data_IF_807679979091
#
_entry.id   IF_807679979091
#
_cell.length_a   1.000
_cell.length_b   1.000
_cell.length_c   1.000
_cell.angle_alpha   90.00
_cell.angle_beta   90.00
_cell.angle_gamma   90.00
#
_symmetry.space_group_name_H-M   'P 1'
#
loop_
_entity.id
_entity.type
_entity.pdbx_description
1 polymer ?
#
# COMPACT_ATOMS: atom_id res chain seq x y z
N UNK A 1 -3.31 -11.71 -14.03
CA UNK A 1 -2.92 -13.14 -14.87
C UNK A 1 -1.71 -14.15 -14.43
N UNK A 2 -0.04 -14.00 -14.42
CA UNK A 2 0.47 -14.36 -14.22
C UNK A 2 1.57 -13.20 -13.26
N UNK A 3 2.12 -13.72 -12.83
CA UNK A 3 3.87 -13.34 -12.42
C UNK A 3 4.94 -13.94 -12.86
N UNK A 4 6.21 -13.52 -13.17
CA UNK A 4 7.19 -13.85 -13.79
C UNK A 4 8.43 -13.57 -12.91
N UNK A 5 9.54 -14.30 -12.67
CA UNK A 5 10.39 -14.17 -12.08
C UNK A 5 11.81 -14.80 -12.88
N UNK A 6 12.14 -14.40 -13.98
CA UNK A 6 13.03 -15.61 -14.86
C UNK A 6 14.71 -15.11 -14.64
N UNK A 7 14.63 -14.24 -13.86
CA UNK A 7 16.14 -14.18 -12.90
C UNK A 7 16.33 -14.78 -11.21
N UNK A 8 14.37 -15.33 -10.97
CA UNK A 8 14.98 -15.95 -9.71
C UNK A 8 15.85 -14.98 -8.49
N UNK A 9 14.79 -13.99 -8.28
CA UNK A 9 15.12 -12.97 -7.29
C UNK A 9 14.42 -13.55 -5.89
N UNK A 10 13.19 -14.15 -5.81
CA UNK A 10 12.29 -14.35 -4.85
C UNK A 10 12.46 -15.93 -4.85
N UNK A 11 13.10 -16.52 -5.73
CA UNK A 11 13.23 -18.31 -5.44
C UNK A 11 13.45 -19.17 -7.25
N UNK A 12 13.00 -20.12 -6.56
CA UNK A 12 13.15 -20.97 -7.93
C UNK A 12 12.19 -21.21 -8.61
N UNK A 13 10.62 -20.32 -8.02
CA UNK A 13 9.48 -20.73 -8.93
C UNK A 13 9.73 -19.38 -10.14
N UNK A 14 9.76 -19.90 -11.51
CA UNK A 14 9.93 -18.57 -12.08
C UNK A 14 8.60 -17.81 -13.45
N UNK A 15 7.43 -18.61 -13.14
CA UNK A 15 6.58 -18.27 -13.25
C UNK A 15 5.61 -19.07 -12.37
N UNK A 16 4.41 -17.89 -12.16
CA UNK A 16 2.79 -18.64 -11.52
C UNK A 16 1.71 -18.19 -12.18
N UNK A 17 0.60 -18.62 -12.44
CA UNK A 17 -0.72 -18.31 -12.42
C UNK A 17 -1.12 -17.50 -11.43
N UNK A 18 -1.34 -16.41 -11.77
CA UNK A 18 -2.36 -15.36 -10.39
C UNK A 18 -3.89 -15.81 -10.71
N UNK A 19 -4.74 -15.68 -9.72
CA UNK A 19 -5.86 -15.63 -9.58
C UNK A 19 -6.93 -15.11 -10.82
N UNK A 20 -6.12 -14.49 -11.72
CA UNK A 20 -7.02 -13.96 -13.08
C UNK A 20 -8.22 -13.17 -12.62
N UNK A 21 -8.16 -12.49 -11.68
CA UNK A 21 -9.33 -11.08 -11.40
C UNK A 21 -8.78 -10.19 -11.96
N UNK A 22 -7.30 -9.40 -12.28
CA UNK A 22 -7.10 -8.14 -12.86
C UNK A 22 -6.54 -8.96 -14.19
N UNK A 23 -6.97 -8.52 -15.56
CA UNK A 23 -6.29 -8.53 -16.33
C UNK A 23 -4.57 -7.55 -16.65
N UNK A 24 -4.10 -8.37 -15.78
CA UNK A 24 -2.21 -7.97 -15.92
C UNK A 24 -1.14 -9.01 -15.48
N UNK A 25 -0.39 -8.49 -15.61
CA UNK A 25 0.89 -9.95 -15.63
C UNK A 25 2.40 -8.85 -14.89
N UNK A 26 2.93 -9.62 -14.04
CA UNK A 26 3.72 -8.61 -13.04
C UNK A 26 5.47 -9.72 -13.39
N UNK A 27 6.23 -8.70 -13.68
CA UNK A 27 7.22 -8.82 -13.80
C UNK A 27 8.22 -8.70 -12.62
N UNK A 28 8.93 -9.56 -12.15
CA UNK A 28 10.06 -9.39 -11.31
C UNK A 28 11.45 -8.94 -11.85
N UNK A 29 11.65 -7.97 -11.36
CA UNK A 29 13.37 -6.97 -11.67
C UNK A 29 14.15 -6.79 -10.62
N UNK A 30 15.47 -6.91 -11.05
CA UNK A 30 16.35 -6.92 -10.24
C UNK A 30 16.68 -5.55 -9.40
N UNK A 31 15.91 -4.43 -9.66
CA UNK A 31 15.65 -2.62 -8.81
C UNK A 31 14.70 -2.85 -8.43
N UNK A 32 14.76 -2.98 -6.94
CA UNK A 32 13.86 -2.67 -6.05
C UNK A 32 13.28 -0.88 -5.86
N UNK A 33 11.78 -0.38 -6.49
CA UNK A 33 11.66 0.16 -5.40
C UNK A 33 11.34 0.32 -3.98
N UNK A 34 11.85 1.49 -3.71
CA UNK A 34 11.73 1.97 -2.18
C UNK A 34 11.95 3.75 -2.02
N UNK A 35 10.48 4.01 -1.55
CA UNK A 35 10.20 5.27 -1.68
C UNK A 35 9.09 5.73 -0.93
N UNK A 36 9.00 6.61 -0.37
CA UNK A 36 7.91 7.56 0.28
C UNK A 36 7.44 8.28 -1.30
N UNK A 37 5.82 7.72 -0.63
CA UNK A 37 4.80 8.79 -1.40
C UNK A 37 3.98 9.49 -1.71
N UNK A 38 3.69 10.66 -2.18
CA UNK A 38 2.17 11.30 -2.23
C UNK A 38 1.41 10.66 -3.32
N UNK A 39 0.08 10.67 -3.23
CA UNK A 39 -0.80 10.27 -4.22
C UNK A 39 -2.27 10.62 -4.21
N UNK A 40 -2.72 10.57 -4.87
CA UNK A 40 -4.77 10.59 -5.04
C UNK A 40 -5.05 9.54 -5.41
N UNK A 41 -6.32 9.26 -4.48
CA UNK A 41 -6.95 8.18 -5.18
C UNK A 41 -7.25 8.38 -6.34
N UNK A 42 -7.84 7.76 -7.28
CA UNK A 42 -8.59 8.13 -8.18
C UNK A 42 -9.89 7.24 -8.24
N UNK A 43 -10.36 6.82 -7.34
CA UNK A 43 -11.58 5.94 -7.24
C UNK A 43 -12.35 7.10 -6.13
N UNK A 44 -11.65 7.73 -5.17
CA UNK A 44 -12.70 8.48 -4.46
C UNK A 44 -12.09 10.13 -4.39
N UNK A 45 -10.98 10.46 -5.39
CA UNK A 45 -10.55 11.98 -5.28
C UNK A 45 -10.22 12.67 -3.73
N UNK A 46 -9.51 11.88 -3.35
CA UNK A 46 -8.81 11.99 -1.82
C UNK A 46 -7.34 11.94 -2.15
N UNK A 47 -6.71 12.73 -0.90
CA UNK A 47 -5.40 12.88 -1.18
C UNK A 47 -4.58 11.27 0.07
N UNK A 48 -3.42 11.21 -0.70
CA UNK A 48 -2.99 9.92 -0.14
C UNK A 48 -1.27 10.01 0.53
N UNK A 49 -0.81 9.46 1.30
CA UNK A 49 0.25 9.15 2.02
C UNK A 49 1.02 7.86 2.11
N UNK A 50 1.92 7.47 1.49
CA UNK A 50 2.02 6.22 1.68
C UNK A 50 3.69 5.70 1.18
N UNK A 51 3.87 4.43 0.62
CA UNK A 51 5.30 4.28 0.24
C UNK A 51 5.12 2.89 -0.87
N UNK A 52 6.26 3.26 -1.82
CA UNK A 52 6.37 1.69 -2.93
C UNK A 52 7.20 0.79 -1.77
N UNK A 53 6.83 -0.21 -2.06
CA UNK A 53 8.43 -1.51 -1.71
C UNK A 53 8.03 -2.56 -2.38
N UNK A 54 8.80 -2.70 -3.43
CA UNK A 54 8.65 -3.76 -4.55
C UNK A 54 9.61 -3.76 -5.53
N UNK A 55 9.67 -5.12 -6.06
CA UNK A 55 10.79 -5.52 -7.08
C UNK A 55 9.83 -5.78 -8.18
N UNK A 56 8.30 -6.08 -8.17
CA UNK A 56 7.61 -6.22 -9.15
C UNK A 56 7.16 -4.69 -10.17
N UNK A 57 7.30 -4.96 -12.00
CA UNK A 57 6.66 -4.38 -12.53
C UNK A 57 5.33 -4.91 -13.13
N UNK A 58 3.99 -3.58 -13.28
CA UNK A 58 2.73 -4.85 -13.49
C UNK A 58 2.64 -3.77 -15.12
N UNK A 59 2.24 -4.71 -15.86
CA UNK A 59 1.38 -3.80 -17.04
C UNK A 59 0.41 -4.99 -17.26
N UNK A 60 -0.63 -4.19 -18.46
CA UNK A 60 -1.67 -5.28 -18.77
C UNK A 60 -3.27 -3.96 -19.09
N UNK A 61 -4.28 -4.39 -19.63
CA UNK A 61 -5.11 -3.78 -19.99
C UNK A 61 -5.57 -3.01 -18.70
N UNK A 62 -5.95 -3.85 -17.49
CA UNK A 62 -7.03 -3.60 -16.55
C UNK A 62 -5.93 -2.39 -15.87
N UNK A 63 -4.60 -1.88 -16.05
CA UNK A 63 -4.26 -0.35 -15.44
C UNK A 63 -4.34 0.68 -16.55
N UNK A 64 -5.43 0.62 -17.55
CA UNK A 64 -5.98 1.69 -17.70
C UNK A 64 -7.07 2.67 -16.98
N UNK A 65 -7.59 1.56 -15.94
CA UNK A 65 -8.23 1.81 -14.85
C UNK A 65 -7.36 1.76 -13.47
N UNK A 66 -6.69 2.66 -13.26
CA UNK A 66 -5.92 2.82 -11.98
C UNK A 66 -6.61 3.12 -10.87
N UNK A 67 -5.46 2.52 -9.58
CA UNK A 67 -6.17 2.74 -8.41
C UNK A 67 -5.61 4.14 -7.75
N UNK A 68 -4.45 4.95 -7.84
CA UNK A 68 -4.02 5.65 -7.86
C UNK A 68 -3.39 6.44 -9.14
N UNK A 69 -3.02 8.05 -8.31
CA UNK A 69 -1.83 8.74 -9.50
C UNK A 69 -0.98 8.78 -8.47
N UNK A 70 0.16 8.67 -8.68
CA UNK A 70 1.47 9.28 -7.60
C UNK A 70 2.04 9.58 -8.61
N UNK A 71 2.35 11.31 -7.89
CA UNK A 71 3.08 12.23 -8.92
C UNK A 71 2.54 12.58 -10.40
N UNK A 72 3.05 12.16 -11.21
CA UNK A 72 2.52 12.42 -12.88
C UNK A 72 2.58 10.91 -13.47
N UNK A 73 2.52 9.81 -13.01
CA UNK A 73 1.98 8.74 -13.25
C UNK A 73 0.98 7.20 -12.39
N UNK A 74 0.54 6.77 -12.78
CA UNK A 74 -0.85 6.13 -12.52
C UNK A 74 -0.30 4.81 -12.14
N UNK A 75 -1.04 4.31 -10.80
CA UNK A 75 -0.45 3.49 -10.02
C UNK A 75 -1.71 2.40 -10.27
N UNK A 76 -1.33 1.32 -10.44
CA UNK A 76 -2.31 0.04 -9.64
C UNK A 76 -3.61 -0.38 -11.03
N UNK A 77 -4.50 -1.43 -10.54
CA UNK A 77 -5.51 -1.53 -11.73
C UNK A 77 -6.36 -1.60 -10.94
N UNK A 78 -8.10 -1.65 -11.46
CA UNK A 78 -9.38 -1.60 -10.95
C UNK A 78 -9.94 -2.50 -11.92
N UNK A 79 -10.67 -4.02 -11.56
CA UNK A 79 -11.86 -4.67 -12.83
C UNK A 79 -12.89 -3.84 -12.84
N UNK A 80 -12.89 -3.81 -13.97
CA UNK A 80 -14.55 -2.80 -14.98
C UNK A 80 -15.46 -3.06 -13.96
N UNK A 81 -16.20 -3.87 -13.01
CA UNK A 81 -16.95 -3.64 -11.84
C UNK A 81 -16.49 -2.94 -10.48
N UNK A 82 -15.36 -2.20 -10.46
CA UNK A 82 -14.80 -1.99 -8.97
C UNK A 82 -14.60 -2.88 -8.55
N UNK A 83 -14.46 -4.07 -8.01
CA UNK A 83 -14.59 -5.14 -6.79
C UNK A 83 -13.58 -5.96 -6.66
N UNK A 84 -12.32 -5.49 -7.66
CA UNK A 84 -10.97 -6.17 -7.87
C UNK A 84 -9.97 -4.98 -7.87
N UNK A 85 -9.40 -4.51 -6.83
CA UNK A 85 -8.29 -3.43 -7.25
C UNK A 85 -7.08 -4.01 -6.13
N UNK A 86 -5.81 -3.70 -7.44
CA UNK A 86 -4.27 -3.86 -6.88
C UNK A 86 -3.91 -2.05 -6.74
N UNK A 87 -2.88 -2.07 -6.15
CA UNK A 87 -1.92 -0.71 -6.20
C UNK A 87 -0.41 -1.19 -4.98
N UNK A 88 0.61 -0.65 -5.62
CA UNK A 88 1.92 -0.90 -4.89
C UNK A 88 1.58 0.12 -3.83
N UNK A 89 1.08 1.30 -3.64
CA UNK A 89 0.70 1.89 -2.47
C UNK A 89 0.61 1.60 -1.01
N UNK A 90 1.49 1.47 -0.30
CA UNK A 90 1.61 0.82 1.04
C UNK A 90 0.97 2.37 1.91
N UNK A 91 0.10 1.84 2.67
CA UNK A 91 -0.20 2.32 3.81
C UNK A 91 -1.88 3.42 3.39
N UNK A 92 -2.33 3.18 2.43
CA UNK A 92 -3.82 3.48 1.96
C UNK A 92 -4.59 3.90 3.10
N UNK A 93 -4.95 2.69 3.39
CA UNK A 93 -5.69 2.99 4.67
C UNK A 93 -5.49 4.18 5.97
N UNK A 94 -4.27 4.26 6.29
CA UNK A 94 -4.03 5.68 7.49
C UNK A 94 -4.28 7.00 6.86
N UNK A 95 -4.56 6.93 5.31
CA UNK A 95 -5.85 8.18 5.42
C UNK A 95 -7.06 8.06 5.40
N UNK A 96 -7.41 9.04 6.60
CA UNK A 96 -8.69 8.49 7.60
C UNK A 96 -9.50 9.32 6.01
N UNK A 97 -9.85 9.90 5.37
CA UNK A 97 -10.96 10.72 4.64
C UNK A 97 -10.77 9.45 3.42
N UNK A 98 -9.76 9.03 2.85
CA UNK A 98 -10.25 7.80 2.14
C UNK A 98 -10.67 6.67 2.35
N UNK A 99 -10.05 6.21 3.80
CA UNK A 99 -10.70 5.09 4.57
C UNK A 99 -12.23 5.28 4.51
N UNK A 100 -12.57 6.09 5.17
CA UNK A 100 -14.08 6.67 5.61
C UNK A 100 -15.13 6.27 4.08
N UNK A 101 -14.40 7.36 3.29
CA UNK A 101 -14.88 7.16 1.84
C UNK A 101 -15.50 5.67 1.74
N UNK A 102 -14.16 5.07 1.57
CA UNK A 102 -14.22 3.53 1.04
C UNK A 102 -14.90 2.68 1.33
N UNK A 103 -15.14 2.79 3.21
CA UNK A 103 -15.86 1.87 3.81
C UNK A 103 -17.50 2.41 3.65
N UNK A 104 -17.56 3.47 3.00
CA UNK A 104 -18.83 4.08 3.05
C UNK A 104 -19.65 4.06 1.88
N UNK A 105 -18.29 3.54 0.56
CA UNK A 105 -19.10 2.76 -0.41
C UNK A 105 -19.69 1.36 -0.66
N UNK A 106 -18.86 0.80 0.61
CA UNK A 106 -19.18 -0.52 1.05
C UNK A 106 -20.33 -0.97 1.70
N UNK A 107 -21.25 0.22 2.09
CA UNK A 107 -22.08 0.35 2.86
C UNK A 107 -21.91 0.22 4.26
N UNK A 108 -20.69 0.26 4.84
CA UNK A 108 -20.20 0.34 6.10
C UNK A 108 -19.99 1.93 6.91
N UNK A 109 -20.68 2.13 7.86
CA UNK A 109 -20.41 3.54 8.26
C UNK A 109 -19.44 2.85 9.72
N UNK A 110 -18.46 3.64 9.84
CA UNK A 110 -16.53 3.62 10.37
C UNK A 110 -15.73 4.48 9.80
N UNK A 111 -14.68 4.28 10.42
CA UNK A 111 -13.20 5.09 10.09
C UNK A 111 -13.22 6.48 10.32
N UNK A 112 -13.90 6.93 11.51
CA UNK A 112 -13.83 7.72 12.13
C UNK A 112 -12.82 8.06 13.18
N UNK A 113 -11.81 7.48 13.21
CA UNK A 113 -10.44 7.08 14.11
C UNK A 113 -9.54 7.94 13.53
N UNK A 114 -9.23 8.89 14.16
CA UNK A 114 -7.59 9.61 14.10
C UNK A 114 -6.46 8.63 13.57
N UNK A 115 -6.27 7.59 12.71
CA UNK A 115 -5.66 6.43 13.06
C UNK A 115 -3.78 7.00 13.53
N UNK A 116 -3.69 7.92 12.43
CA UNK A 116 -2.21 8.62 12.99
C UNK A 116 -2.12 8.83 13.99
N UNK A 117 -2.86 9.59 14.71
CA UNK A 117 -2.98 10.03 16.48
C UNK A 117 -2.59 8.83 17.40
N UNK A 118 -4.23 7.65 17.04
CA UNK A 118 -4.30 6.76 17.92
C UNK A 118 -2.52 5.93 17.85
N UNK A 119 -1.65 6.17 17.11
CA UNK A 119 -0.40 5.07 16.58
C UNK A 119 0.42 6.17 17.42
N UNK A 120 0.28 7.62 17.70
CA UNK A 120 1.08 8.36 17.89
C UNK A 120 0.66 8.08 19.66
N UNK A 121 -0.73 8.32 20.10
CA UNK A 121 -0.70 7.83 21.55
C UNK A 121 -0.06 6.54 22.06
N UNK A 122 -0.41 5.51 21.03
CA UNK A 122 0.13 4.34 21.54
C UNK A 122 1.86 4.04 21.68
N UNK A 123 2.95 5.06 20.81
CA UNK A 123 3.80 5.13 20.91
C UNK A 123 4.18 5.46 22.00
N UNK A 124 3.98 6.51 22.35
CA UNK A 124 3.93 7.63 23.75
C UNK A 124 3.69 6.65 25.41
N UNK A 125 2.40 6.12 25.09
CA UNK A 125 2.19 4.69 26.31
C UNK A 125 3.58 4.07 26.43
N UNK A 126 4.14 3.33 25.14
CA UNK A 126 5.27 2.55 25.05
C UNK A 126 6.58 2.91 25.71
N UNK A 127 6.70 4.71 25.31
CA UNK A 127 7.76 5.06 25.95
C UNK A 127 7.86 5.64 27.43
N UNK A 128 6.81 5.78 27.94
CA UNK A 128 6.59 6.01 29.36
C UNK A 128 6.74 4.32 30.06
N UNK A 129 6.17 3.41 29.63
CA UNK A 129 6.28 2.45 29.83
C UNK A 129 7.86 1.89 30.32
N UNK A 130 8.50 2.28 28.88
CA UNK A 130 10.23 2.05 28.76
C UNK A 130 11.01 3.03 29.75
N UNK A 131 10.36 4.17 29.69
CA UNK A 131 11.59 4.81 30.52
C UNK A 131 11.22 4.60 32.53
N UNK A 132 9.86 4.19 32.59
CA UNK A 132 9.63 3.66 33.92
C UNK A 132 10.55 2.37 34.13
N UNK A 133 10.80 1.54 33.03
CA UNK A 133 11.30 0.03 33.71
C UNK A 133 12.84 -0.09 33.29
N UNK A 134 13.44 0.29 32.28
CA UNK A 134 15.26 0.96 32.17
C UNK A 134 15.51 2.36 32.31
N UNK A 135 16.96 2.13 32.60
CA UNK A 135 17.70 2.80 32.69
C UNK A 135 17.88 3.94 31.57
N UNK A 136 17.26 4.60 30.71
CA UNK A 136 17.26 5.60 29.57
C UNK A 136 18.67 6.35 29.18
N UNK A 137 19.08 7.22 30.67
CA UNK A 137 20.49 7.96 30.29
C UNK A 137 22.08 7.00 30.19
N UNK A 138 21.24 5.83 30.96
CA UNK A 138 22.48 4.61 30.98
C UNK A 138 22.65 4.09 29.56
N UNK A 139 21.29 4.24 28.59
CA UNK A 139 21.34 3.57 27.67
C UNK A 139 22.06 4.27 26.54
N UNK A 140 22.28 5.44 26.70
CA UNK A 140 22.81 6.83 25.76
C UNK A 140 24.50 6.95 26.14
N UNK A 141 24.46 6.54 26.88
CA UNK A 141 26.07 6.86 27.73
C UNK A 141 26.85 6.12 26.94
#
# INVERSE_FOLDING_TARGET
RRISDPAGIEGNVRDIEGLGFLDIETLMEPEKVVRNVEAVSLLHDEPLEGYEIHIGRTSGPDMARPFARIGDHDDGAVSPDGRIMGTYLHGVFGADRFRQRFLRALGVEGGQMNYRESVEEALDELAEGLEASLDIDGLFA
#
